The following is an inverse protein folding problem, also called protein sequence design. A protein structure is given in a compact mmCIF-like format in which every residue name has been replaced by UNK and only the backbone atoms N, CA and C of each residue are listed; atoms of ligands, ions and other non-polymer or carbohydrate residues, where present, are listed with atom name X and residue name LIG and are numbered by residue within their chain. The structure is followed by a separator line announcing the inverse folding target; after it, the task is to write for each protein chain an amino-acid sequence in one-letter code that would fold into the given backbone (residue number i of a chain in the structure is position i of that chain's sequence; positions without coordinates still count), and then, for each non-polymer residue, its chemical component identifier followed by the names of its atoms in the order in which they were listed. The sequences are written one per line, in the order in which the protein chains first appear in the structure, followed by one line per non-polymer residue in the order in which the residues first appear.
data_IF_464639711341
#
_entry.id   IF_464639711341
#
_cell.length_a   1.000
_cell.length_b   1.000
_cell.length_c   1.000
_cell.angle_alpha   90.00
_cell.angle_beta   90.00
_cell.angle_gamma   90.00
#
_symmetry.space_group_name_H-M   'P 1'
#
loop_
_entity.id
_entity.type
_entity.pdbx_description
1 polymer ?
#
# COMPACT_ATOMS: atom_id res chain seq x y z
N UNK A 1 45.35 35.29 -40.30
CA UNK A 1 46.19 34.23 -41.82
C UNK A 1 46.30 33.02 -41.54
N UNK A 2 45.13 32.11 -42.59
CA UNK A 2 45.21 31.15 -43.09
C UNK A 2 44.41 29.33 -42.13
N UNK A 3 43.57 29.14 -42.50
CA UNK A 3 42.58 28.93 -44.17
C UNK A 3 41.94 27.73 -43.55
N UNK A 4 40.52 27.86 -43.79
CA UNK A 4 39.60 26.43 -43.62
C UNK A 4 40.14 25.66 -44.86
N UNK A 5 39.81 24.13 -44.40
CA UNK A 5 39.97 23.32 -45.55
C UNK A 5 38.83 22.84 -45.54
N UNK A 6 37.56 22.76 -46.32
CA UNK A 6 36.55 21.84 -46.35
C UNK A 6 36.59 20.93 -47.18
N UNK A 7 36.38 19.51 -46.77
CA UNK A 7 36.35 18.26 -47.28
C UNK A 7 34.95 17.58 -47.59
N UNK A 8 34.35 17.78 -48.37
CA UNK A 8 32.96 17.30 -48.93
C UNK A 8 33.48 15.86 -49.22
N UNK A 9 33.20 14.73 -48.73
CA UNK A 9 33.65 13.41 -49.34
C UNK A 9 32.18 13.03 -49.04
N UNK A 10 31.71 12.61 -50.52
CA UNK A 10 30.34 11.96 -51.13
C UNK A 10 30.06 10.66 -50.70
N UNK A 11 29.39 9.62 -50.03
CA UNK A 11 29.29 7.95 -49.58
C UNK A 11 28.23 8.07 -49.93
N UNK A 12 27.87 7.89 -51.42
CA UNK A 12 27.24 6.92 -52.18
C UNK A 12 26.80 5.23 -51.65
N UNK A 13 26.12 4.93 -51.35
CA UNK A 13 25.87 2.99 -51.57
C UNK A 13 26.01 2.24 -50.47
N UNK A 14 25.43 2.17 -49.70
CA UNK A 14 25.12 0.60 -49.62
C UNK A 14 23.71 0.31 -48.65
N UNK A 15 22.68 0.41 -49.21
CA UNK A 15 21.37 -0.23 -48.26
C UNK A 15 21.68 -1.54 -48.73
N UNK A 16 21.92 -2.54 -47.77
CA UNK A 16 22.01 -3.45 -47.26
C UNK A 16 21.08 -4.26 -46.26
N UNK A 17 20.38 -4.90 -46.84
CA UNK A 17 19.48 -5.58 -45.44
C UNK A 17 19.91 -5.78 -44.14
N UNK A 18 19.22 -5.07 -43.29
CA UNK A 18 19.62 -5.26 -41.98
C UNK A 18 17.77 -6.11 -41.68
N UNK A 19 17.99 -7.20 -42.46
CA UNK A 19 16.71 -8.44 -42.24
C UNK A 19 17.29 -9.23 -42.13
N UNK A 20 17.80 -9.25 -40.53
CA UNK A 20 17.91 -10.67 -40.02
C UNK A 20 18.99 -10.47 -38.85
N UNK A 21 18.51 -9.86 -37.44
CA UNK A 21 19.10 -10.09 -36.63
C UNK A 21 18.29 -10.10 -35.55
N UNK A 22 17.15 -9.97 -35.75
CA UNK A 22 15.72 -10.33 -35.05
C UNK A 22 15.68 -11.90 -34.50
N UNK A 23 17.03 -12.57 -34.19
CA UNK A 23 16.62 -14.17 -33.62
C UNK A 23 15.57 -14.09 -32.73
N UNK A 24 14.41 -15.02 -33.20
CA UNK A 24 13.16 -15.53 -32.28
C UNK A 24 13.44 -15.40 -31.06
N UNK A 25 13.31 -14.61 -29.89
CA UNK A 25 13.21 -15.19 -28.55
C UNK A 25 11.91 -16.07 -28.79
N UNK A 26 13.04 -17.20 -28.23
CA UNK A 26 12.28 -18.60 -28.19
C UNK A 26 11.12 -18.39 -26.75
N UNK A 27 9.77 -18.16 -26.53
CA UNK A 27 9.48 -18.35 -25.48
C UNK A 27 10.36 -19.23 -24.62
N UNK A 28 10.51 -18.82 -23.15
CA UNK A 28 10.81 -19.96 -22.57
C UNK A 28 9.93 -20.63 -21.64
N UNK A 29 9.49 -21.54 -23.03
CA UNK A 29 8.59 -23.02 -22.12
C UNK A 29 9.24 -23.60 -20.95
N UNK A 30 9.80 -23.41 -20.04
CA UNK A 30 10.37 -23.98 -19.25
C UNK A 30 9.84 -24.15 -18.16
N UNK A 31 10.04 -25.56 -17.62
CA UNK A 31 9.81 -25.72 -16.42
C UNK A 31 10.04 -24.90 -15.25
N UNK A 32 9.24 -24.73 -13.93
CA UNK A 32 9.89 -23.70 -12.92
C UNK A 32 11.32 -23.81 -12.87
N UNK A 33 11.89 -22.70 -12.74
CA UNK A 33 14.23 -22.63 -12.53
C UNK A 33 14.32 -24.35 -11.38
N UNK A 34 14.73 -25.30 -11.57
CA UNK A 34 14.86 -26.01 -10.12
C UNK A 34 16.06 -25.05 -9.69
N UNK A 35 15.80 -25.16 -8.10
CA UNK A 35 16.52 -24.29 -7.15
C UNK A 35 17.09 -25.40 -6.38
N UNK A 36 18.15 -25.26 -6.58
CA UNK A 36 19.51 -25.81 -5.88
C UNK A 36 20.40 -24.80 -4.91
N UNK A 37 21.06 -25.22 -3.58
CA UNK A 37 21.10 -24.73 -2.29
C UNK A 37 20.12 -23.68 -1.56
N UNK A 38 20.40 -22.43 -1.61
CA UNK A 38 19.24 -22.02 -0.52
C UNK A 38 17.81 -21.89 -1.10
N UNK A 39 17.19 -22.01 -0.62
CA UNK A 39 15.76 -22.20 -1.43
C UNK A 39 15.16 -23.90 -1.43
N UNK A 40 15.87 -24.41 -1.66
CA UNK A 40 16.05 -25.96 -2.57
C UNK A 40 14.92 -27.29 -1.57
N UNK A 41 14.65 -26.76 -0.15
CA UNK A 41 13.78 -27.42 1.27
C UNK A 41 12.52 -26.77 0.87
N UNK A 42 12.23 -25.91 -0.25
CA UNK A 42 10.94 -25.35 -0.33
C UNK A 42 10.56 -24.27 0.85
N UNK A 43 11.43 -24.41 1.84
CA UNK A 43 10.47 -22.96 2.99
C UNK A 43 12.14 -22.59 3.34
N UNK A 44 12.19 -21.08 2.62
CA UNK A 44 13.03 -20.52 2.63
C UNK A 44 13.38 -19.40 4.29
N UNK A 45 11.92 -19.68 4.76
CA UNK A 45 12.28 -19.20 6.21
C UNK A 45 12.69 -20.07 7.08
N UNK A 46 12.49 -21.08 7.34
CA UNK A 46 13.02 -22.86 7.99
C UNK A 46 14.30 -22.72 7.88
N UNK A 47 15.09 -22.74 6.37
CA UNK A 47 16.72 -22.02 6.21
C UNK A 47 17.29 -20.50 7.11
N UNK A 48 16.31 -19.74 6.94
CA UNK A 48 17.16 -18.56 7.83
C UNK A 48 16.97 -18.85 9.07
N UNK A 49 16.20 -19.84 9.88
CA UNK A 49 16.04 -19.96 11.15
C UNK A 49 15.39 -19.21 11.66
N UNK A 50 14.00 -18.27 10.68
CA UNK A 50 13.00 -17.64 11.03
C UNK A 50 11.36 -18.31 10.71
N UNK A 51 10.79 -18.47 11.75
CA UNK A 51 9.50 -19.14 12.22
C UNK A 51 8.09 -18.28 11.27
N UNK A 52 7.55 -19.31 10.30
CA UNK A 52 6.53 -18.60 9.77
C UNK A 52 5.21 -18.64 10.31
N UNK A 53 4.69 -17.48 10.30
CA UNK A 53 3.24 -17.39 11.04
C UNK A 53 2.10 -17.10 10.65
N UNK A 54 1.14 -17.98 11.35
CA UNK A 54 -0.19 -17.87 10.95
C UNK A 54 -1.27 -16.71 10.67
N UNK A 55 -1.54 -15.71 10.20
CA UNK A 55 -1.61 -14.13 10.22
C UNK A 55 -3.39 -14.35 10.58
N UNK A 56 -3.98 -14.11 11.68
CA UNK A 56 -4.60 -13.92 11.97
C UNK A 56 -4.76 -11.96 12.82
N UNK A 57 -4.10 -11.15 11.96
CA UNK A 57 -3.99 -10.11 12.59
C UNK A 57 -4.14 -9.20 11.08
N UNK A 58 -3.94 -9.54 9.87
CA UNK A 58 -4.28 -8.77 8.40
C UNK A 58 -3.01 -8.40 8.25
N UNK A 59 -3.24 -7.13 7.03
CA UNK A 59 -2.41 -6.57 6.53
C UNK A 59 -1.34 -5.85 7.19
N UNK A 60 -0.32 -6.10 8.46
CA UNK A 60 0.22 -5.71 9.22
C UNK A 60 1.64 -5.62 8.42
N UNK A 61 2.32 -4.64 8.42
CA UNK A 61 3.58 -4.80 7.64
C UNK A 61 4.55 -5.10 8.33
N UNK A 62 4.79 -5.36 9.64
CA UNK A 62 5.77 -6.62 10.65
C UNK A 62 5.58 -7.91 10.05
N UNK A 63 4.48 -8.18 9.24
CA UNK A 63 4.01 -9.53 8.79
C UNK A 63 4.51 -10.32 7.59
N UNK A 64 5.07 -8.85 6.76
CA UNK A 64 4.69 -9.25 5.38
C UNK A 64 3.64 -8.46 4.29
N UNK A 65 2.94 -7.93 5.16
CA UNK A 65 1.45 -7.21 4.77
C UNK A 65 0.55 -8.49 4.05
N UNK A 66 0.50 -9.11 3.01
CA UNK A 66 -0.28 -9.87 2.08
C UNK A 66 0.28 -11.11 1.75
N UNK A 67 -0.06 -12.24 1.50
CA UNK A 67 0.46 -13.48 0.10
C UNK A 67 0.07 -12.67 -1.17
N UNK A 68 1.18 -12.68 -1.96
CA UNK A 68 1.36 -12.39 -3.50
C UNK A 68 0.19 -13.51 -4.14
N UNK A 69 -0.40 -13.30 -4.95
CA UNK A 69 -1.40 -14.31 -5.94
C UNK A 69 -0.13 -14.78 -6.81
N UNK A 70 -0.21 -16.07 -7.26
CA UNK A 70 1.05 -16.65 -8.09
C UNK A 70 1.08 -16.50 -9.50
N UNK A 71 0.19 -16.03 -9.87
CA UNK A 71 -0.41 -14.95 -11.16
C UNK A 71 0.43 -13.70 -11.43
N UNK A 72 0.63 -13.02 -9.99
CA UNK A 72 1.38 -11.79 -9.51
C UNK A 72 2.84 -12.30 -9.72
N UNK A 73 3.17 -13.47 -8.94
CA UNK A 73 4.90 -13.51 -8.76
C UNK A 73 5.09 -13.98 -10.18
N UNK A 74 4.03 -15.17 -11.01
CA UNK A 74 4.71 -15.21 -12.50
C UNK A 74 5.06 -14.33 -13.29
N UNK A 75 4.15 -12.66 -13.38
CA UNK A 75 4.35 -11.90 -13.85
C UNK A 75 5.79 -10.80 -13.61
N UNK A 76 6.34 -11.21 -11.99
CA UNK A 76 7.61 -10.39 -11.29
C UNK A 76 8.76 -10.94 -12.42
N UNK A 77 8.55 -12.80 -11.97
CA UNK A 77 9.47 -13.24 -12.73
C UNK A 77 9.69 -13.22 -13.88
N UNK A 78 8.88 -12.77 -15.11
CA UNK A 78 9.02 -12.72 -16.24
C UNK A 78 9.71 -11.22 -16.60
N UNK A 79 9.21 -10.25 -15.95
CA UNK A 79 9.41 -8.54 -16.19
C UNK A 79 11.20 -9.28 -15.77
N UNK A 80 11.75 -9.75 -14.20
CA UNK A 80 13.12 -9.58 -14.04
C UNK A 80 13.93 -10.60 -15.22
N UNK A 81 13.39 -10.41 -16.16
CA UNK A 81 14.25 -11.36 -17.56
C UNK A 81 14.77 -10.35 -18.35
N UNK A 82 13.91 -9.57 -18.57
CA UNK A 82 14.09 -7.87 -19.58
C UNK A 82 14.29 -6.75 -18.71
N UNK A 83 15.08 -6.04 -19.61
CA UNK A 83 15.64 -4.51 -19.17
C UNK A 83 14.39 -3.75 -19.72
N UNK A 84 13.73 -2.86 -19.14
CA UNK A 84 13.02 -1.47 -19.75
C UNK A 84 13.52 -0.21 -18.91
N UNK A 85 13.04 1.36 -19.44
CA UNK A 85 13.23 2.42 -19.53
C UNK A 85 11.94 2.31 -18.32
N UNK A 86 12.71 2.94 -16.83
CA UNK A 86 11.83 2.67 -15.78
C UNK A 86 10.96 4.09 -15.61
N UNK A 87 11.22 5.26 -16.03
CA UNK A 87 10.49 5.90 -16.58
C UNK A 87 9.32 6.20 -17.11
N UNK A 88 9.41 5.29 -18.71
CA UNK A 88 8.42 5.09 -19.59
C UNK A 88 7.34 3.61 -18.89
N UNK A 89 8.48 3.05 -18.03
CA UNK A 89 7.08 2.07 -17.59
C UNK A 89 6.05 2.24 -16.18
N UNK A 90 6.59 3.42 -15.75
CA UNK A 90 6.04 4.21 -14.81
C UNK A 90 4.58 4.97 -15.64
N UNK A 91 5.28 5.56 -16.73
CA UNK A 91 4.21 6.19 -17.65
C UNK A 91 2.77 5.26 -18.21
N UNK A 92 3.60 4.21 -18.16
CA UNK A 92 2.52 3.28 -19.08
C UNK A 92 1.59 2.51 -18.21
N UNK A 93 2.44 2.29 -17.11
CA UNK A 93 1.63 1.23 -15.79
C UNK A 93 0.71 2.31 -15.51
N UNK A 94 0.97 4.02 -15.19
CA UNK A 94 -0.09 4.88 -14.45
C UNK A 94 -1.27 4.75 -15.44
N UNK A 95 -1.25 5.13 -16.71
CA UNK A 95 -1.77 4.87 -17.88
C UNK A 95 -3.14 3.77 -17.98
N UNK A 96 -1.81 2.69 -17.93
CA UNK A 96 -3.33 1.64 -17.67
C UNK A 96 -3.85 1.29 -16.42
N UNK A 97 -3.19 1.76 -15.33
CA UNK A 97 -4.07 2.03 -13.72
C UNK A 97 -5.11 2.47 -14.15
N UNK A 98 -5.00 3.85 -15.00
CA UNK A 98 -6.18 5.02 -14.67
C UNK A 98 -7.53 4.63 -15.87
N UNK A 99 -6.82 3.48 -16.99
CA UNK A 99 -8.01 3.17 -17.70
C UNK A 99 -8.67 1.85 -17.05
N UNK A 100 -7.71 0.88 -16.04
CA UNK A 100 -8.83 -0.11 -15.24
C UNK A 100 -9.55 0.33 -14.64
N UNK A 101 -9.12 1.34 -13.74
CA UNK A 101 -10.17 2.12 -12.92
C UNK A 101 -11.44 2.87 -13.10
N UNK A 102 -11.16 3.41 -14.36
CA UNK A 102 -11.86 4.52 -15.18
C UNK A 102 -11.89 5.72 -14.71
N UNK A 103 -10.49 6.08 -14.70
CA UNK A 103 -10.66 7.58 -13.77
C UNK A 103 -11.10 8.58 -14.41
N UNK A 104 -11.42 9.69 -13.75
CA UNK A 104 -11.83 11.02 -14.03
C UNK A 104 -10.95 11.51 -15.32
N UNK A 105 -11.60 12.25 -16.10
CA UNK A 105 -10.41 12.81 -17.26
C UNK A 105 -9.36 13.94 -16.53
N UNK A 106 -8.31 14.15 -16.72
CA UNK A 106 -7.03 14.73 -16.08
C UNK A 106 -6.31 13.68 -14.96
N UNK A 107 -6.87 12.66 -14.47
CA UNK A 107 -6.79 11.66 -13.64
C UNK A 107 -5.61 10.34 -14.26
N UNK A 108 -4.06 10.57 -13.91
CA UNK A 108 -3.59 8.96 -13.70
C UNK A 108 -2.97 8.47 -12.70
N UNK A 109 -2.17 7.84 -12.53
CA UNK A 109 -1.74 7.16 -12.11
C UNK A 109 -0.25 6.65 -11.64
N UNK A 110 0.76 6.40 -10.52
CA UNK A 110 2.10 6.16 -9.79
C UNK A 110 2.03 4.99 -9.63
N UNK A 111 2.92 3.99 -9.51
CA UNK A 111 2.95 2.72 -8.75
C UNK A 111 4.13 3.61 -7.63
N UNK A 112 4.17 3.40 -6.79
CA UNK A 112 5.61 3.66 -5.53
C UNK A 112 5.75 2.71 -4.83
N UNK A 113 6.90 3.04 -4.02
CA UNK A 113 7.49 2.12 -3.25
C UNK A 113 6.61 2.37 -1.80
N UNK A 114 5.42 1.78 -1.73
CA UNK A 114 4.33 1.59 -0.71
C UNK A 114 3.72 3.50 -0.58
N UNK A 115 2.38 3.07 -0.06
CA UNK A 115 1.51 4.33 0.11
C UNK A 115 2.32 5.83 1.13
N UNK A 116 3.43 4.97 1.78
CA UNK A 116 4.05 5.94 2.10
C UNK A 116 5.24 6.68 1.23
N UNK A 117 5.63 5.87 0.20
CA UNK A 117 6.45 7.14 -0.55
C UNK A 117 5.63 7.73 -1.22
N UNK A 118 3.92 7.13 -1.39
CA UNK A 118 3.26 7.49 -2.37
C UNK A 118 2.71 8.82 -1.71
N UNK A 119 2.92 9.39 -0.20
CA UNK A 119 2.31 10.44 -0.14
C UNK A 119 3.13 11.48 0.39
N UNK A 120 4.98 10.75 0.73
CA UNK A 120 6.39 11.46 0.42
C UNK A 120 6.00 12.22 -0.86
N UNK A 121 6.55 11.64 -2.15
CA UNK A 121 6.53 11.85 -3.14
C UNK A 121 5.52 12.59 -3.91
N UNK A 122 4.18 12.53 -3.82
CA UNK A 122 3.06 13.19 -3.83
C UNK A 122 3.29 14.95 -3.39
N UNK A 123 3.30 14.97 -1.95
CA UNK A 123 3.76 16.33 -1.55
C UNK A 123 4.98 16.78 -2.22
N UNK A 124 5.85 15.97 -2.28
CA UNK A 124 7.09 16.67 -2.70
C UNK A 124 7.17 17.25 -4.14
N UNK A 125 6.01 16.22 -4.95
CA UNK A 125 6.07 17.18 -6.22
C UNK A 125 5.08 17.82 -6.54
N UNK A 126 3.99 18.31 -5.09
CA UNK A 126 3.21 20.00 -4.47
C UNK A 126 3.88 21.13 -4.48
N UNK A 127 5.18 20.75 -3.98
CA UNK A 127 6.47 22.00 -3.27
C UNK A 127 7.23 22.31 -4.55
N UNK A 128 7.32 21.16 -5.23
CA UNK A 128 8.67 21.43 -6.18
C UNK A 128 8.13 21.92 -7.68
N UNK A 129 7.24 21.54 -8.29
CA UNK A 129 6.30 21.75 -9.25
C UNK A 129 7.58 20.74 -9.92
N UNK A 130 7.55 20.96 -11.55
CA UNK A 130 8.76 20.57 -12.48
C UNK A 130 10.23 20.96 -11.84
N UNK A 131 10.12 21.96 -11.03
CA UNK A 131 11.49 23.00 -10.98
C UNK A 131 12.84 22.16 -10.48
N UNK A 132 13.94 21.97 -11.21
CA UNK A 132 14.77 20.91 -10.98
C UNK A 132 15.65 21.46 -9.45
N UNK A 133 15.84 22.54 -9.76
CA UNK A 133 16.44 23.16 -8.33
C UNK A 133 15.50 23.14 -7.23
N UNK A 134 14.33 23.05 -7.19
CA UNK A 134 13.49 22.78 -6.04
C UNK A 134 13.14 21.10 -5.42
N UNK A 135 13.53 20.49 -6.60
CA UNK A 135 13.35 19.10 -6.63
C UNK A 135 15.00 18.87 -5.55
N UNK A 136 15.85 19.37 -6.37
CA UNK A 136 17.53 18.89 -6.15
C UNK A 136 17.60 20.17 -4.03
N UNK A 137 16.79 20.69 -3.92
CA UNK A 137 16.99 21.76 -2.56
C UNK A 137 16.28 20.77 -1.39
N UNK A 138 15.49 20.25 -1.92
CA UNK A 138 14.60 19.27 -0.53
C UNK A 138 15.65 18.42 0.12
N UNK A 139 14.89 18.62 1.64
CA UNK A 139 14.37 19.28 2.38
C UNK A 139 14.12 20.23 2.68
N UNK A 140 14.92 21.27 2.52
CA UNK A 140 15.17 22.97 2.56
C UNK A 140 14.11 23.89 1.77
N UNK A 141 12.89 24.49 2.66
CA UNK A 141 12.21 25.41 1.94
C UNK A 141 12.05 26.38 1.52
N UNK A 142 13.24 26.73 1.69
CA UNK A 142 13.68 28.61 1.19
C UNK A 142 13.36 28.58 -0.54
N UNK A 143 12.11 29.77 -0.28
CA UNK A 143 11.59 29.92 -1.85
C UNK A 143 10.25 28.85 -1.97
N UNK A 144 9.98 27.43 -1.27
CA UNK A 144 8.81 27.10 -1.41
C UNK A 144 7.01 27.51 -0.18
N UNK A 145 6.29 26.79 -0.44
CA UNK A 145 5.41 26.97 0.46
C UNK A 145 5.83 25.79 1.27
N UNK A 146 5.51 25.95 2.49
CA UNK A 146 6.03 25.22 3.25
C UNK A 146 5.32 24.68 4.80
N UNK A 147 3.93 24.60 4.95
CA UNK A 147 3.00 24.20 5.61
C UNK A 147 2.09 23.52 5.13
N UNK A 148 1.30 22.26 5.84
CA UNK A 148 0.28 21.32 5.50
C UNK A 148 -0.03 21.26 6.75
N UNK A 149 -1.82 21.38 6.32
CA UNK A 149 -2.81 21.52 6.76
C UNK A 149 -3.40 20.09 7.36
N UNK A 150 -3.68 19.75 8.93
CA UNK A 150 -3.71 18.49 8.70
C UNK A 150 -4.60 18.26 10.36
N UNK A 151 -6.21 17.78 10.63
CA UNK A 151 -6.37 17.45 11.94
C UNK A 151 -6.15 16.88 12.67
N UNK A 152 -6.14 17.40 13.69
CA UNK A 152 -5.57 17.41 15.53
C UNK A 152 -6.32 15.42 15.19
N UNK A 153 -6.68 15.18 15.04
CA UNK A 153 -7.95 13.29 15.27
C UNK A 153 -7.07 12.66 14.11
N UNK A 154 -6.37 13.20 13.18
CA UNK A 154 -5.91 12.96 11.91
C UNK A 154 -4.15 12.76 11.96
N UNK A 155 -3.76 13.20 13.00
CA UNK A 155 -2.46 13.03 13.60
C UNK A 155 -2.27 11.68 13.86
N UNK A 156 -1.12 10.98 12.93
CA UNK A 156 -0.64 9.61 13.10
C UNK A 156 0.94 9.44 12.86
N UNK A 157 1.90 8.06 13.13
CA UNK A 157 2.91 7.89 13.10
C UNK A 157 3.21 8.12 11.80
N UNK A 158 2.29 7.74 10.81
CA UNK A 158 2.80 7.88 9.30
C UNK A 158 2.57 8.99 8.54
N UNK A 159 2.38 10.61 9.30
CA UNK A 159 2.69 12.24 9.03
C UNK A 159 3.81 12.20 9.04
N UNK A 160 4.88 11.21 9.32
CA UNK A 160 6.37 11.55 9.50
C UNK A 160 6.70 11.30 7.95
N UNK A 161 5.76 11.03 7.34
CA UNK A 161 6.73 10.80 5.57
C UNK A 161 6.09 12.22 4.83
N UNK A 162 5.29 13.46 5.42
CA UNK A 162 5.07 14.18 4.97
C UNK A 162 6.30 15.06 5.89
N UNK A 163 6.38 15.06 6.97
CA UNK A 163 7.16 15.43 7.92
C UNK A 163 8.69 15.57 7.26
N UNK A 164 9.13 14.72 6.32
CA UNK A 164 10.41 14.14 5.62
C UNK A 164 10.82 15.24 4.62
N UNK A 165 9.51 15.95 4.34
CA UNK A 165 9.82 16.69 3.35
C UNK A 165 10.14 18.67 3.62
N UNK A 166 10.32 18.21 5.00
CA UNK A 166 10.83 19.56 5.51
C UNK A 166 9.55 20.38 6.17
N UNK A 167 8.29 20.29 5.66
CA UNK A 167 6.94 21.22 5.92
C UNK A 167 6.77 20.50 7.34
N UNK A 168 6.07 22.17 7.72
CA UNK A 168 5.63 22.08 8.83
C UNK A 168 3.79 21.25 9.24
N UNK A 169 3.54 20.90 9.52
CA UNK A 169 2.47 20.54 10.43
C UNK A 169 1.47 21.75 11.03
N UNK A 170 0.43 22.24 10.54
CA UNK A 170 -0.71 22.99 10.90
C UNK A 170 -1.86 22.34 11.38
N UNK A 171 -1.88 22.02 12.71
CA UNK A 171 -2.93 21.16 13.20
C UNK A 171 -4.29 22.08 13.59
N UNK A 172 -5.73 21.65 13.18
CA UNK A 172 -6.56 22.40 13.09
C UNK A 172 -7.49 20.98 13.63
N UNK A 173 -8.46 21.94 14.05
CA UNK A 173 -10.23 20.81 13.95
C UNK A 173 -11.33 21.33 13.53
N UNK A 174 -11.39 21.65 13.37
CA UNK A 174 -13.22 22.52 13.00
C UNK A 174 -12.67 23.53 11.33
N UNK A 175 -13.89 23.68 10.50
CA UNK A 175 -13.83 24.21 9.93
C UNK A 175 -13.04 25.76 9.70
N UNK A 176 -14.09 26.48 11.02
CA UNK A 176 -13.16 28.13 10.89
C UNK A 176 -11.72 28.08 11.81
N UNK A 177 -11.16 26.96 12.51
CA UNK A 177 -9.53 27.00 12.47
C UNK A 177 -8.96 26.67 11.08
N UNK A 178 -9.92 25.84 10.07
CA UNK A 178 -9.13 25.33 9.08
C UNK A 178 -8.77 26.84 7.92
N UNK A 179 -10.00 27.82 7.88
CA UNK A 179 -10.63 28.80 7.40
C UNK A 179 -8.95 29.65 7.82
N UNK A 180 -9.20 30.02 8.94
CA UNK A 180 -7.96 30.84 9.81
C UNK A 180 -6.70 30.03 9.58
N UNK A 181 -6.26 29.15 9.25
CA UNK A 181 -5.10 28.50 9.35
C UNK A 181 -4.00 28.78 7.55
N UNK A 182 -5.43 28.91 6.92
CA UNK A 182 -4.89 28.94 5.16
C UNK A 182 -4.17 30.66 5.42
N UNK A 183 -3.15 30.07 4.52
CA UNK A 183 -1.92 31.34 4.42
C UNK A 183 -0.98 31.07 3.08
N UNK A 184 -0.18 32.25 2.65
CA UNK A 184 0.34 31.89 1.65
C UNK A 184 1.71 30.76 1.54
N UNK A 185 1.87 29.89 2.75
CA UNK A 185 2.75 28.87 2.71
C UNK A 185 1.79 28.03 2.84
N UNK A 186 0.74 27.88 3.12
CA UNK A 186 0.08 26.76 2.65
C UNK A 186 0.15 26.00 1.62
N UNK A 187 0.62 24.85 1.41
CA UNK A 187 1.00 23.52 0.16
C UNK A 187 -0.07 23.17 0.10
N UNK A 188 -0.53 22.33 0.97
CA UNK A 188 -1.69 21.27 1.24
C UNK A 188 -2.87 20.89 2.27
N UNK A 189 -3.58 20.14 1.89
CA UNK A 189 -4.60 19.87 3.14
C UNK A 189 -4.41 18.30 2.88
N UNK A 190 -4.04 17.61 4.62
CA UNK A 190 -4.00 16.05 4.24
C UNK A 190 -5.29 15.58 4.72
N UNK A 191 -5.70 14.53 4.57
CA UNK A 191 -6.46 13.70 5.14
C UNK A 191 -6.18 11.94 5.47
N UNK A 192 -6.45 12.03 6.52
CA UNK A 192 -6.18 10.25 7.15
C UNK A 192 -7.53 9.86 7.00
N UNK A 193 -7.81 8.88 6.12
CA UNK A 193 -9.18 8.62 5.99
C UNK A 193 -9.22 7.51 7.32
N UNK A 194 -8.67 6.34 7.47
CA UNK A 194 -8.83 5.51 8.72
C UNK A 194 -9.26 6.43 10.10
N UNK A 195 -9.19 7.46 10.34
CA UNK A 195 -9.71 8.40 10.89
C UNK A 195 -10.74 9.16 11.21
N UNK A 196 -11.64 8.86 9.49
CA UNK A 196 -12.47 10.42 9.30
C UNK A 196 -13.99 9.87 10.17
N UNK A 197 -14.43 8.87 11.08
CA UNK A 197 -15.25 8.89 11.99
C UNK A 197 -14.62 9.80 13.27
N UNK A 198 -13.44 9.89 13.68
CA UNK A 198 -13.14 10.74 15.11
C UNK A 198 -12.47 12.62 14.56
N UNK A 199 -12.50 12.53 13.11
CA UNK A 199 -12.43 14.16 12.37
C UNK A 199 -13.68 14.62 12.81
N UNK A 200 -13.72 16.05 13.20
CA UNK A 200 -14.37 16.85 12.71
C UNK A 200 -15.30 16.88 11.99
N UNK A 201 -14.24 17.25 10.51
CA UNK A 201 -14.50 17.97 9.47
C UNK A 201 -14.31 16.50 8.40
N UNK A 202 -15.66 15.70 7.62
CA UNK A 202 -15.53 14.72 7.13
C UNK A 202 -14.76 14.32 5.64
N UNK A 203 -14.94 13.43 5.16
CA UNK A 203 -13.98 13.13 3.79
C UNK A 203 -14.25 14.34 2.80
N UNK A 204 -15.91 14.26 2.54
CA UNK A 204 -16.29 15.01 1.05
C UNK A 204 -16.08 16.46 1.73
N UNK A 205 -16.65 16.86 3.13
CA UNK A 205 -16.37 18.19 3.32
C UNK A 205 -15.21 18.91 3.23
N UNK A 206 -13.87 18.11 3.25
CA UNK A 206 -12.60 18.43 3.30
C UNK A 206 -11.95 18.63 1.68
N UNK A 207 -12.58 18.14 1.00
CA UNK A 207 -12.44 17.55 -0.40
C UNK A 207 -12.97 19.48 -1.09
N UNK A 208 -14.09 19.16 -0.62
CA UNK A 208 -15.13 20.51 -0.96
C UNK A 208 -13.87 22.16 -0.29
N UNK A 209 -13.73 22.12 1.32
CA UNK A 209 -13.07 23.06 1.51
C UNK A 209 -11.72 23.45 0.53
N UNK A 210 -10.58 22.58 0.43
CA UNK A 210 -9.52 22.25 -0.40
C UNK A 210 -10.35 23.22 -2.04
N UNK A 211 -10.99 22.78 -2.48
CA UNK A 211 -11.45 23.52 -3.80
C UNK A 211 -11.85 24.53 -4.00
N UNK A 212 -12.53 25.08 -2.30
CA UNK A 212 -13.20 26.51 -2.41
C UNK A 212 -12.04 27.59 -1.47
N UNK A 213 -10.83 27.06 -1.28
CA UNK A 213 -9.77 27.53 -0.72
C UNK A 213 -8.68 27.22 -1.66
N UNK A 214 -8.80 26.83 -2.96
CA UNK A 214 -7.94 26.23 -3.88
C UNK A 214 -6.78 26.04 -3.61
N UNK A 215 -6.98 24.90 -2.44
CA UNK A 215 -5.17 24.35 -1.59
C UNK A 215 -5.87 23.06 -2.32
N UNK A 216 -4.39 22.41 -2.94
CA UNK A 216 -4.35 20.93 -3.19
C UNK A 216 -4.78 19.78 -1.81
N UNK A 217 -5.93 19.26 -1.89
CA UNK A 217 -6.06 17.92 -1.02
C UNK A 217 -5.46 16.43 -1.47
N UNK A 218 -5.36 16.02 -0.34
CA UNK A 218 -4.05 14.70 -0.47
C UNK A 218 -5.09 13.88 0.65
N UNK A 219 -5.65 12.23 -0.05
CA UNK A 219 -5.95 11.65 0.80
C UNK A 219 -4.97 10.38 1.33
N UNK A 220 -4.55 10.25 2.59
CA UNK A 220 -4.29 8.93 2.44
C UNK A 220 -5.14 7.64 2.72
N UNK A 221 -5.57 6.57 1.87
CA UNK A 221 -6.41 5.98 1.70
C UNK A 221 -5.45 4.16 1.23
N UNK A 222 -4.37 4.52 2.63
CA UNK A 222 -3.79 3.38 2.43
C UNK A 222 -4.22 1.87 2.74
N UNK A 223 -5.12 1.65 3.60
CA UNK A 223 -5.81 0.66 3.92
C UNK A 223 -7.59 0.48 4.03
N UNK A 224 -7.83 1.18 2.71
CA UNK A 224 -9.20 1.91 2.26
C UNK A 224 -10.11 0.97 1.39
N UNK A 225 -9.23 -0.45 1.09
CA UNK A 225 -9.74 -1.48 0.01
C UNK A 225 -9.58 -2.72 0.63
N UNK A 226 -10.57 -3.45 1.11
CA UNK A 226 -12.22 -3.32 0.47
C UNK A 226 -12.85 -2.15 1.38
N UNK A 227 -13.91 -1.40 0.59
CA UNK A 227 -14.72 -1.68 -1.03
C UNK A 227 -13.55 -1.58 -1.66
N UNK A 228 -13.63 -2.04 -3.13
CA UNK A 228 -12.86 -1.22 -4.18
C UNK A 228 -13.31 -0.52 -4.73
N UNK A 229 -14.62 0.42 -5.21
CA UNK A 229 -15.01 1.71 -5.34
C UNK A 229 -13.78 2.46 -4.95
N UNK A 230 -13.45 2.51 -3.65
CA UNK A 230 -12.63 3.60 -3.03
C UNK A 230 -10.86 4.12 -4.21
N UNK A 231 -11.02 2.91 -5.30
CA UNK A 231 -9.63 3.35 -6.12
C UNK A 231 -10.16 4.58 -6.67
N UNK A 232 -11.44 4.43 -6.91
CA UNK A 232 -12.08 5.47 -8.02
C UNK A 232 -12.65 6.41 -7.47
N UNK A 233 -13.37 6.38 -6.01
CA UNK A 233 -14.54 7.36 -5.50
C UNK A 233 -13.91 8.58 -4.89
N UNK A 234 -12.30 8.42 -4.31
CA UNK A 234 -11.86 9.30 -3.95
C UNK A 234 -11.47 10.56 -4.78
N UNK A 235 -11.27 10.30 -6.30
CA UNK A 235 -10.71 10.89 -7.45
C UNK A 235 -11.84 11.46 -7.90
N UNK A 236 -13.24 10.32 -7.92
CA UNK A 236 -14.42 11.02 -8.27
C UNK A 236 -15.36 12.29 -7.65
N UNK A 237 -15.01 12.15 -5.99
CA UNK A 237 -15.11 13.01 -5.06
C UNK A 237 -13.88 14.07 -5.49
N UNK A 238 -12.66 14.18 -6.36
CA UNK A 238 -12.14 15.53 -6.49
C UNK A 238 -10.86 15.66 -5.89
N UNK A 239 -10.25 15.02 -4.93
CA UNK A 239 -9.54 14.74 -4.20
C UNK A 239 -8.74 15.07 -5.00
N UNK A 240 -6.91 15.74 -5.31
CA UNK A 240 -6.27 15.66 -5.23
C UNK A 240 -4.79 14.97 -6.00
N UNK A 241 -5.07 14.36 -4.77
CA UNK A 241 -4.00 12.99 -4.96
C UNK A 241 -4.62 12.07 -3.68
N UNK A 242 -4.47 10.50 -3.96
CA UNK A 242 -4.98 9.44 -3.39
C UNK A 242 -3.65 8.57 -2.92
N UNK A 243 -3.52 8.25 -1.87
CA UNK A 243 -2.85 7.29 -1.71
C UNK A 243 -2.79 5.75 -1.36
N UNK A 244 -2.95 4.89 -2.00
CA UNK A 244 -3.11 3.14 -1.45
C UNK A 244 -1.93 2.22 -1.64
N UNK A 245 -2.17 1.25 -0.62
CA UNK A 245 -0.24 0.56 -0.19
C UNK A 245 -1.23 -0.94 -1.09
N UNK A 246 -0.37 -1.26 -2.25
CA UNK A 246 -0.31 -2.60 -2.94
C UNK A 246 -0.26 -3.54 -2.54
N UNK A 247 0.21 -3.75 -1.16
CA UNK A 247 0.71 -4.98 -0.07
C UNK A 247 -0.51 -4.85 0.66
N UNK A 248 -1.28 -4.77 0.42
CA UNK A 248 -2.73 -4.87 1.27
C UNK A 248 -3.60 -6.25 0.25
N UNK A 249 -5.22 -5.23 0.62
CA UNK A 249 -6.32 -6.33 0.09
C UNK A 249 -5.80 -6.71 -1.10
N UNK A 250 -5.67 -5.49 -2.29
CA UNK A 250 -4.81 -6.29 -3.60
C UNK A 250 -4.16 -6.97 -3.91
N UNK A 251 -3.23 -7.59 -2.77
CA UNK A 251 -2.19 -8.55 -2.51
C UNK A 251 -1.31 -8.23 -3.98
N UNK A 252 -0.70 -7.08 -3.92
CA UNK A 252 0.70 -6.89 -5.15
C UNK A 252 1.85 -7.15 -4.02
N UNK A 253 2.93 -6.70 -4.73
CA UNK A 253 3.82 -6.60 -3.66
C UNK A 253 3.75 -5.71 -2.96
N UNK A 254 4.68 -5.92 -1.67
CA UNK A 254 4.49 -5.40 -0.53
C UNK A 254 4.88 -4.25 -0.60
N UNK A 255 6.37 -3.94 -1.25
CA UNK A 255 6.86 -2.73 -1.30
C UNK A 255 6.24 -1.47 -2.51
N UNK A 256 5.04 -2.22 -2.97
CA UNK A 256 4.02 -1.40 -3.73
C UNK A 256 3.14 -1.02 -3.30
N UNK A 257 2.95 0.35 -4.12
CA UNK A 257 1.90 1.06 -3.66
C UNK A 257 0.64 1.90 -4.76
N UNK A 258 0.23 2.65 -4.95
CA UNK A 258 -0.34 3.64 -5.85
C UNK A 258 -0.49 5.20 -5.16
N UNK A 259 -0.19 6.07 -6.25
CA UNK A 259 -0.67 7.73 -6.08
C UNK A 259 -1.88 7.52 -7.06
N UNK A 260 -2.71 7.93 -6.96
CA UNK A 260 -3.68 8.14 -8.27
C UNK A 260 -4.16 9.66 -7.58
N UNK A 261 -3.92 10.96 -8.67
CA UNK A 261 -4.39 11.74 -8.85
C UNK A 261 -4.32 12.09 -10.23
N UNK A 262 -4.37 13.58 -10.02
CA UNK A 262 -4.47 14.85 -11.10
C UNK A 262 -3.07 14.58 -11.69
N UNK A 263 -2.75 14.44 -13.66
CA UNK A 263 -1.88 14.34 -14.24
C UNK A 263 -0.65 15.64 -13.92
N UNK A 264 -1.05 16.47 -13.42
CA UNK A 264 0.43 17.29 -13.18
C UNK A 264 1.14 17.18 -11.90
N UNK A 265 0.01 16.77 -11.25
CA UNK A 265 0.56 16.34 -10.03
C UNK A 265 1.79 15.11 -9.65
N UNK A 266 0.88 14.11 -10.50
CA UNK A 266 1.28 12.91 -10.39
C UNK A 266 2.72 12.73 -11.60
N UNK A 267 2.60 13.80 -12.21
CA UNK A 267 3.94 13.74 -13.36
C UNK A 267 5.15 14.52 -12.23
N UNK A 268 4.58 15.46 -11.25
CA UNK A 268 5.99 15.92 -10.93
C UNK A 268 6.15 15.23 -9.52
N UNK A 269 5.29 14.41 -9.03
CA UNK A 269 5.26 13.13 -7.60
C UNK A 269 6.47 12.34 -8.71
N UNK A 270 6.73 12.09 -9.90
CA UNK A 270 7.39 11.25 -10.42
C UNK A 270 8.83 11.58 -10.55
N UNK A 271 9.21 12.78 -10.99
CA UNK A 271 10.09 13.83 -10.98
C UNK A 271 10.94 14.20 -9.36
N UNK A 272 10.24 13.76 -8.42
CA UNK A 272 10.82 13.43 -6.73
C UNK A 272 10.94 12.31 -6.49
N UNK A 273 10.76 11.00 -7.36
CA UNK A 273 10.99 9.69 -7.14
C UNK A 273 12.22 9.51 -7.86
N UNK A 274 12.59 8.00 -7.67
CA UNK A 274 13.23 7.31 -8.27
C UNK A 274 12.66 6.88 -9.45
N UNK A 275 13.08 6.40 -10.50
CA UNK A 275 15.06 6.84 -11.08
C UNK A 275 15.98 8.06 -10.78
N UNK A 276 15.56 9.11 -10.64
CA UNK A 276 15.84 10.35 -10.84
C UNK A 276 17.10 10.43 -9.04
N UNK A 277 18.12 10.98 -9.57
CA UNK A 277 19.18 10.49 -8.69
C UNK A 277 18.77 11.46 -7.12
N UNK A 278 18.72 13.01 -7.68
CA UNK A 278 18.79 13.80 -6.55
C UNK A 278 18.02 14.08 -6.32
N UNK A 279 17.15 13.67 -5.71
CA UNK A 279 15.67 13.44 -5.57
C UNK A 279 14.97 12.70 -3.50
N UNK A 280 14.25 13.85 -3.09
CA UNK A 280 14.13 13.21 -1.97
C UNK A 280 13.40 11.79 -1.79
N UNK A 281 13.04 11.36 -3.15
CA UNK A 281 12.04 10.18 -2.96
C UNK A 281 13.63 8.88 -3.72
N UNK A 282 14.21 9.18 -4.23
CA UNK A 282 15.47 8.11 -4.59
C UNK A 282 15.73 6.85 -3.71
N UNK A 283 15.44 7.27 -2.34
CA UNK A 283 16.07 5.99 -2.00
C UNK A 283 14.47 5.07 -1.70
N UNK A 284 13.02 5.60 -2.01
CA UNK A 284 11.77 4.92 -2.29
C UNK A 284 12.30 4.09 -3.38
N UNK A 285 13.00 3.30 -4.20
CA UNK A 285 12.80 2.94 -5.32
C UNK A 285 11.95 1.49 -5.71
N UNK A 286 11.19 1.77 -6.42
CA UNK A 286 10.10 0.62 -6.69
C UNK A 286 10.61 -0.08 -7.99
N UNK A 287 10.93 -1.45 -8.08
CA UNK A 287 11.78 -1.95 -9.09
C UNK A 287 10.75 -1.97 -10.78
N UNK A 288 11.15 -2.65 -11.94
CA UNK A 288 9.95 -2.76 -12.62
C UNK A 288 9.35 -4.32 -11.84
N UNK A 289 10.13 -5.15 -11.82
CA UNK A 289 9.17 -6.17 -11.12
C UNK A 289 7.79 -6.21 -10.42
N UNK A 290 8.04 -5.05 -9.56
CA UNK A 290 6.97 -5.16 -8.69
C UNK A 290 6.18 -3.40 -9.42
N UNK A 291 6.57 -3.08 -10.29
CA UNK A 291 5.86 -1.97 -11.07
C UNK A 291 4.46 -2.98 -11.89
N UNK A 292 5.03 -4.20 -12.79
CA UNK A 292 4.27 -5.03 -13.32
C UNK A 292 3.41 -6.25 -12.24
N UNK A 293 3.76 -6.23 -11.28
CA UNK A 293 3.29 -6.87 -10.39
C UNK A 293 2.28 -6.47 -9.59
N UNK A 294 2.28 -4.77 -9.54
CA UNK A 294 1.09 -4.02 -9.22
C UNK A 294 0.23 -3.64 -10.11
N UNK A 295 0.29 -3.54 -11.36
CA UNK A 295 -0.61 -3.85 -12.58
C UNK A 295 -1.35 -5.28 -12.14
N UNK A 296 -0.66 -6.58 -12.24
CA UNK A 296 -1.15 -7.44 -12.36
C UNK A 296 -2.06 -7.61 -11.36
N UNK A 297 -1.80 -7.38 -9.82
CA UNK A 297 -2.68 -7.30 -8.79
C UNK A 297 -3.98 -6.54 -8.92
N UNK A 298 -4.31 -5.41 -9.47
CA UNK A 298 -4.77 -4.70 -9.63
C UNK A 298 -5.79 -5.10 -10.29
N UNK A 299 -5.05 -5.70 -12.06
CA UNK A 299 -6.52 -6.52 -12.83
C UNK A 299 -7.00 -7.75 -12.03
N UNK A 300 -6.21 -8.56 -11.48
CA UNK A 300 -6.79 -9.36 -10.56
C UNK A 300 -7.61 -9.23 -9.51
N UNK A 301 -7.40 -8.03 -8.39
CA UNK A 301 -8.56 -7.54 -7.47
C UNK A 301 -9.72 -7.11 -7.90
N UNK A 302 -9.89 -6.49 -9.42
CA UNK A 302 -10.93 -5.52 -10.13
C UNK A 302 -11.62 -6.86 -10.33
N UNK A 303 -11.50 -7.81 -10.74
CA UNK A 303 -12.26 -8.92 -11.33
C UNK A 303 -12.86 -10.13 -10.02
N UNK A 304 -12.41 -9.86 -8.83
CA UNK A 304 -12.68 -10.49 -7.76
C UNK A 304 -14.30 -10.38 -7.35
N UNK A 305 -14.68 -11.33 -6.80
CA UNK A 305 -16.13 -11.29 -5.99
C UNK A 305 -15.80 -11.01 -4.27
N UNK A 306 -16.04 -9.45 -4.71
CA UNK A 306 -15.46 -9.28 -3.16
C UNK A 306 -17.07 -9.98 -2.44
N UNK A 307 -17.90 -9.92 -2.53
CA UNK A 307 -19.25 -10.36 -1.78
C UNK A 307 -18.94 -11.93 -1.22
N UNK A 308 -18.46 -12.15 -2.22
CA UNK A 308 -18.19 -13.87 -2.11
C UNK A 308 -17.03 -14.23 -1.23
N UNK A 309 -16.31 -13.72 -1.42
CA UNK A 309 -14.82 -12.91 -0.11
C UNK A 309 -15.05 -12.86 0.78
N UNK A 310 -15.99 -11.58 1.35
CA UNK A 310 -16.31 -11.29 2.63
C UNK A 310 -17.29 -12.25 3.25
N UNK A 311 -18.07 -13.36 2.71
CA UNK A 311 -19.13 -14.01 3.51
C UNK A 311 -17.82 -15.06 3.95
N UNK A 312 -17.12 -15.22 3.12
CA UNK A 312 -16.16 -16.43 3.33
C UNK A 312 -15.18 -16.09 4.18
N UNK A 313 -15.09 -15.19 4.45
CA UNK A 313 -13.98 -14.36 5.78
C UNK A 313 -14.90 -14.56 6.88
N UNK A 314 -16.17 -14.32 7.01
CA UNK A 314 -17.57 -14.09 8.01
C UNK A 314 -17.35 -15.29 8.48
N UNK A 315 -17.52 -16.61 7.43
CA UNK A 315 -17.77 -18.11 8.03
C UNK A 315 -16.74 -18.70 8.54
N UNK A 316 -15.31 -18.39 8.31
CA UNK A 316 -14.14 -18.73 9.22
C UNK A 316 -14.25 -18.25 10.28
N UNK A 317 -14.25 -16.74 10.59
CA UNK A 317 -14.79 -16.62 11.91
C UNK A 317 -15.96 -17.03 12.64
N UNK A 318 -17.41 -17.28 12.00
CA UNK A 318 -18.19 -18.00 12.79
C UNK A 318 -17.38 -19.42 13.25
N UNK A 319 -17.18 -20.39 12.36
CA UNK A 319 -15.94 -21.14 12.46
C UNK A 319 -15.55 -21.35 13.71
N UNK A 320 -14.52 -20.52 14.55
CA UNK A 320 -13.32 -20.15 15.15
C UNK A 320 -14.37 -19.96 16.38
N UNK A 321 -15.57 -18.87 16.42
CA UNK A 321 -16.52 -18.75 17.25
C UNK A 321 -17.14 -19.78 17.83
N UNK A 322 -18.15 -21.07 17.41
CA UNK A 322 -18.33 -22.08 17.34
C UNK A 322 -17.85 -23.29 18.13
N UNK A 323 -16.29 -23.27 18.13
CA UNK A 323 -15.38 -23.93 18.95
C UNK A 323 -15.08 -22.86 20.00
N UNK A 324 -15.03 -21.84 20.23
CA UNK A 324 -14.22 -21.61 21.13
C UNK A 324 -15.20 -20.92 22.72
N UNK A 325 -16.51 -20.42 21.99
CA UNK A 325 -17.52 -20.34 22.79
C UNK A 325 -18.43 -21.79 23.79
N UNK A 326 -17.60 -22.40 23.39
CA UNK A 326 -18.03 -24.28 24.03
C UNK A 326 -17.17 -23.88 25.31
N UNK A 327 -15.77 -23.03 25.32
CA UNK A 327 -15.82 -22.89 26.87
C UNK A 327 -15.81 -21.84 28.13
N UNK A 328 -16.52 -22.37 29.04
CA UNK A 328 -17.06 -21.91 30.33
C UNK A 328 -16.74 -20.09 29.86
N UNK A 329 -17.34 -18.95 29.99
CA UNK A 329 -16.70 -17.87 30.15
C UNK A 329 -16.02 -17.10 28.81
N UNK A 330 -16.12 -18.00 27.78
CA UNK A 330 -15.67 -16.84 26.32
C UNK A 330 -16.77 -16.47 25.55
N UNK A 331 -16.91 -15.51 25.34
CA UNK A 331 -17.62 -14.47 24.51
C UNK A 331 -16.97 -14.27 23.29
N UNK A 332 -17.66 -13.92 22.19
CA UNK A 332 -16.90 -13.43 20.80
C UNK A 332 -18.06 -12.21 20.46
N UNK A 333 -17.53 -11.51 19.71
CA UNK A 333 -17.90 -10.30 18.95
C UNK A 333 -17.73 -9.72 17.24
N UNK A 334 -18.63 -10.03 16.60
CA UNK A 334 -18.30 -9.55 15.05
C UNK A 334 -18.55 -7.68 15.22
N UNK A 335 -17.28 -7.31 13.95
CA UNK A 335 -17.76 -6.29 13.49
C UNK A 335 -17.24 -5.73 12.47
N UNK A 336 -17.25 -4.60 11.01
CA UNK A 336 -16.81 -4.40 10.20
C UNK A 336 -16.59 -3.10 10.25
N UNK A 337 -15.22 -2.19 10.48
CA UNK A 337 -14.84 -1.42 10.34
C UNK A 337 -15.54 -0.35 9.36
N UNK A 338 -15.79 0.74 9.70
CA UNK A 338 -16.55 2.11 8.83
C UNK A 338 -15.83 2.13 7.92
N UNK A 339 -14.28 2.55 7.76
CA UNK A 339 -13.35 2.79 7.38
C UNK A 339 -12.29 2.13 7.04
N UNK A 340 -10.95 1.69 6.74
CA UNK A 340 -9.61 1.23 6.74
C UNK A 340 -10.02 -0.22 6.92
N UNK A 341 -9.78 -1.05 6.34
CA UNK A 341 -9.24 -2.64 6.68
C UNK A 341 -11.12 -2.91 6.82
N UNK A 342 -12.12 -2.61 5.93
CA UNK A 342 -13.41 -2.83 5.95
C UNK A 342 -13.82 -4.11 5.25
N UNK A 343 -13.45 -5.01 6.35
CA UNK A 343 -13.47 -6.78 6.50
C UNK A 343 -14.24 -7.45 7.64
N UNK A 344 -14.83 -8.18 8.21
CA UNK A 344 -15.37 -8.82 9.25
C UNK A 344 -13.98 -8.99 9.80
N UNK A 345 -14.28 -8.72 11.70
CA UNK A 345 -13.48 -8.50 12.26
C UNK A 345 -14.47 -9.21 13.99
N UNK A 346 -13.59 -9.85 14.61
CA UNK A 346 -13.69 -10.73 15.60
C UNK A 346 -13.11 -10.43 17.10
N UNK A 347 -13.82 -9.68 18.08
CA UNK A 347 -12.99 -9.80 19.15
C UNK A 347 -13.40 -11.31 20.08
N UNK A 348 -12.81 -11.87 20.84
CA UNK A 348 -12.54 -12.53 21.76
C UNK A 348 -12.34 -12.51 22.78
N UNK A 349 -13.24 -12.44 24.05
CA UNK A 349 -13.17 -12.38 25.12
C UNK A 349 -13.39 -13.41 26.32
N UNK A 350 -12.98 -13.11 27.54
CA UNK A 350 -13.31 -14.17 28.34
C UNK A 350 -13.18 -13.54 29.65
N UNK A 351 -13.83 -14.48 30.67
CA UNK A 351 -13.90 -14.18 32.00
C UNK A 351 -12.81 -14.23 32.79
N UNK A 352 -12.25 -13.38 33.67
CA UNK A 352 -11.20 -13.91 34.49
C UNK A 352 -11.16 -14.74 35.53
N UNK A 353 -12.56 -15.03 35.87
CA UNK A 353 -13.05 -15.96 37.03
C UNK A 353 -13.40 -17.37 36.57
N UNK A 354 -12.97 -17.25 34.85
CA UNK A 354 -13.18 -18.60 34.82
C UNK A 354 -11.98 -19.49 33.97
N UNK A 355 -11.45 -18.02 33.70
CA UNK A 355 -9.90 -17.93 32.52
C UNK A 355 -8.89 -17.31 33.62
N UNK A 356 -7.88 -17.72 34.07
CA UNK A 356 -6.72 -16.85 34.77
C UNK A 356 -5.58 -16.37 33.42
N UNK A 357 -5.96 -15.81 32.27
CA UNK A 357 -4.91 -15.67 31.37
C UNK A 357 -4.80 -14.06 30.73
N UNK A 358 -3.76 -13.45 31.22
CA UNK A 358 -4.33 -12.02 30.84
C UNK A 358 -3.99 -11.98 29.05
N UNK A 359 -4.28 -10.95 28.54
CA UNK A 359 -4.65 -10.72 26.66
C UNK A 359 -3.31 -10.99 26.11
N UNK A 360 -2.39 -10.06 26.78
CA UNK A 360 -1.12 -10.62 26.32
C UNK A 360 -0.21 -11.64 26.34
N UNK A 361 -0.71 -12.00 27.24
CA UNK A 361 0.28 -13.20 27.95
C UNK A 361 -0.21 -14.79 26.62
N UNK A 362 -2.15 -14.42 26.68
CA UNK A 362 -2.11 -15.24 25.57
C UNK A 362 -2.22 -15.18 23.98
N UNK A 363 -1.69 -13.73 23.73
CA UNK A 363 -1.22 -13.32 22.44
C UNK A 363 0.36 -14.03 22.38
N UNK A 364 0.94 -13.55 23.03
CA UNK A 364 2.44 -14.30 23.33
C UNK A 364 2.74 -15.73 23.46
N UNK A 365 1.77 -16.26 24.32
CA UNK A 365 1.75 -17.96 23.94
C UNK A 365 1.06 -18.64 22.29
N UNK A 366 0.29 -17.63 21.82
CA UNK A 366 -0.07 -18.23 20.56
C UNK A 366 1.37 -17.84 19.79
N UNK A 367 1.99 -17.24 19.63
CA UNK A 367 2.74 -16.70 18.47
C UNK A 367 4.42 -17.50 19.30
N UNK A 368 4.44 -17.70 20.36
CA UNK A 368 5.52 -18.94 20.82
C UNK A 368 5.23 -20.27 20.57
N UNK A 369 4.09 -20.62 20.06
CA UNK A 369 3.29 -22.15 19.52
C UNK A 369 3.85 -21.92 18.52
N UNK A 370 3.56 -23.80 17.91
CA UNK A 370 3.65 -24.11 16.87
C UNK A 370 2.42 -25.18 16.60
N UNK A 371 1.78 -24.82 15.37
CA UNK A 371 2.65 -23.61 14.33
C UNK A 371 2.40 -21.94 15.25
N UNK A 372 2.90 -21.08 14.65
CA UNK A 372 2.91 -19.61 15.80
C UNK A 372 1.56 -19.23 14.80
N UNK A 373 1.18 -18.44 15.78
CA UNK A 373 -0.32 -17.84 15.02
C UNK A 373 -0.30 -16.57 15.65
N UNK A 374 -0.73 -15.62 15.08
CA UNK A 374 -0.58 -14.14 15.56
C UNK A 374 -1.42 -13.39 15.32
N UNK A 375 -2.63 -12.71 16.84
CA UNK A 375 -3.77 -12.54 17.07
C UNK A 375 -3.25 -11.39 18.02
N UNK A 376 -4.04 -10.29 17.66
CA UNK A 376 -3.91 -9.04 18.35
C UNK A 376 -4.08 -8.87 19.65
N UNK A 377 -3.79 -8.38 20.80
CA UNK A 377 -4.46 -8.47 21.81
C UNK A 377 -4.89 -6.86 22.37
N UNK A 378 -6.06 -6.60 22.79
CA UNK A 378 -7.02 -5.92 23.15
C UNK A 378 -6.98 -5.71 24.53
N UNK A 379 -7.15 -4.79 25.54
CA UNK A 379 -7.52 -4.88 27.09
C UNK A 379 -8.26 -5.74 27.52
N UNK A 380 -9.15 -6.08 26.51
CA UNK A 380 -10.62 -7.09 27.26
C UNK A 380 -9.78 -8.57 26.47
N UNK A 381 -9.25 -8.81 25.84
CA UNK A 381 -9.14 -10.09 25.11
C UNK A 381 -8.11 -9.65 24.00
N UNK A 382 -9.05 -10.98 22.83
CA UNK A 382 -7.90 -11.04 21.74
C UNK A 382 -8.74 -10.34 20.59
N UNK A 383 -8.57 -9.98 19.49
CA UNK A 383 -8.77 -9.61 18.35
C UNK A 383 -8.32 -10.44 16.80
N UNK A 384 -9.43 -10.52 15.97
CA UNK A 384 -8.90 -10.90 14.35
C UNK A 384 -9.40 -10.71 13.76
N UNK A 385 -9.21 -11.17 12.53
CA UNK A 385 -9.85 -10.97 11.16
C UNK A 385 -8.86 -12.01 10.29
N UNK A 386 -9.59 -12.83 8.96
CA UNK A 386 -9.72 -13.64 8.39
C UNK A 386 -9.20 -13.68 6.87
N UNK A 387 -8.96 -11.99 6.60
CA UNK A 387 -8.79 -11.92 5.52
C UNK A 387 -7.57 -12.70 4.54
N UNK A 388 -6.68 -12.53 5.72
CA UNK A 388 -5.45 -12.92 5.19
C UNK A 388 -5.16 -14.83 5.98
N UNK A 389 -5.76 -15.24 6.29
CA UNK A 389 -5.52 -16.96 6.70
C UNK A 389 -5.60 -17.63 5.52
N UNK A 390 -5.32 -18.94 4.90
CA UNK A 390 -4.71 -19.68 4.06
C UNK A 390 -6.01 -20.86 4.58
N UNK A 391 -7.00 -21.23 3.70
CA UNK A 391 -7.65 -22.29 3.58
C UNK A 391 -7.45 -23.78 4.59
N UNK A 392 -8.08 -23.57 5.86
CA UNK A 392 -7.28 -24.61 6.85
C UNK A 392 -7.01 -24.15 8.02
N UNK A 393 -6.39 -22.75 7.98
CA UNK A 393 -5.93 -21.97 9.15
C UNK A 393 -6.81 -21.69 10.06
N UNK A 394 -7.81 -21.17 9.85
CA UNK A 394 -9.29 -20.90 10.75
C UNK A 394 -9.38 -22.19 11.77
N UNK A 395 -9.49 -23.78 11.73
CA UNK A 395 -9.30 -24.62 12.29
C UNK A 395 -7.97 -24.81 13.16
N UNK A 396 -6.55 -24.60 12.80
CA UNK A 396 -6.05 -24.45 13.65
C UNK A 396 -6.31 -23.56 14.50
N UNK A 397 -6.15 -21.91 14.11
CA UNK A 397 -6.86 -21.12 15.40
C UNK A 397 -7.56 -21.67 16.30
N UNK A 398 -8.84 -21.98 16.27
CA UNK A 398 -9.92 -22.56 16.87
C UNK A 398 -9.18 -23.51 17.97
N UNK A 399 -8.82 -24.32 17.32
CA UNK A 399 -7.82 -25.94 18.33
C UNK A 399 -7.01 -25.25 19.26
N UNK A 400 -6.16 -24.59 18.87
CA UNK A 400 -5.02 -23.53 19.99
C UNK A 400 -5.87 -22.83 20.67
N UNK A 401 -6.80 -22.02 20.45
CA UNK A 401 -7.55 -21.18 21.39
C UNK A 401 -8.14 -22.27 22.11
N UNK A 402 -8.80 -23.18 21.74
CA UNK A 402 -9.68 -23.74 22.61
C UNK A 402 -8.62 -24.79 23.72
N UNK A 403 -7.43 -25.08 23.18
CA UNK A 403 -6.63 -25.56 24.42
C UNK A 403 -5.75 -24.66 25.28
N UNK A 404 -5.39 -23.39 24.72
CA UNK A 404 -4.80 -22.29 25.36
C UNK A 404 -6.23 -21.88 26.81
N UNK A 405 -7.24 -21.70 26.69
CA UNK A 405 -8.37 -21.72 27.02
C UNK A 405 -8.56 -22.86 28.35
N UNK A 406 -8.78 -23.82 27.71
CA UNK A 406 -8.90 -25.13 29.06
C UNK A 406 -7.15 -25.24 29.66
N UNK A 407 -6.45 -24.93 29.43
CA UNK A 407 -4.88 -24.83 29.99
C UNK A 407 -4.90 -23.90 31.08
N UNK A 408 -6.06 -22.72 31.34
CA UNK A 408 -5.88 -21.86 32.28
C UNK A 408 -7.77 -21.83 33.19
N UNK A 409 -8.18 -22.57 32.26
CA UNK A 409 -9.79 -22.55 33.16
C UNK A 409 -9.75 -23.01 34.71
N UNK A 410 -10.55 -22.80 35.15
CA UNK A 410 -10.32 -22.56 36.76
C UNK A 410 -10.96 -23.86 37.35
#
# INVERSE_FOLDING_TARGET
MSSLGVMAGALTGAVTNARSLFASASTPSGAPAKISGFGASGNVYDELGVTTVINGQGTMTVLGGSLARPEVEAVMALAGQHFCSIPDLEVAAGKRIAEMLKLPDGYTALVTSGAAAAMQSGLAGILTGDNPKFIEQLPELTGMKSEVIIQKSHRNPFDHQLRATGIKLVVIETTDELRKAVNPQTAMMHFSNFANSAGQIKVEEWVKLGKELNIPTFIDAAADTPPVSHLWDYANMGYDLCAFSGGKAMRGPQCAGLLIGRKDLVANALLNNSPHEDTLGRCAKVGKEEIIGMVKALELYLKEDHEALNKEWQQRLESISAQVTRIPGVTTAYSVPDVANHVPHMDIKWDASHISLDPKDASRQLRSGKPSIVLESNPNGLAMNSFMLQPGEEKIIADHLVQLFRAHSA
#
